data_IF_333862402584
#
_entry.id   IF_333862402584
#
_cell.length_a   1.000
_cell.length_b   1.000
_cell.length_c   1.000
_cell.angle_alpha   90.00
_cell.angle_beta   90.00
_cell.angle_gamma   90.00
#
_symmetry.space_group_name_H-M   'P 1'
#
loop_
_entity.id
_entity.type
_entity.pdbx_description
1 polymer ?
#
# COMPACT_ATOMS: atom_id res chain seq x y z
N UNK A 1 13.18 0.21 -10.73
CA UNK A 1 12.17 -0.74 -10.07
C UNK A 1 12.64 -0.85 -8.94
N UNK A 2 11.92 -0.65 -7.72
CA UNK A 2 11.60 -1.32 -6.76
C UNK A 2 10.68 -2.25 -6.55
N UNK A 3 10.55 -3.18 -5.53
CA UNK A 3 9.57 -4.01 -4.88
C UNK A 3 9.76 -3.28 -3.39
N UNK A 4 8.59 -3.32 -3.03
CA UNK A 4 8.48 -3.03 -1.49
C UNK A 4 7.42 -4.18 -0.73
N UNK A 5 8.25 -5.19 -0.14
CA UNK A 5 7.64 -6.17 0.53
C UNK A 5 6.74 -5.57 2.12
N UNK A 6 5.87 -5.73 2.19
CA UNK A 6 5.11 -5.12 3.12
C UNK A 6 4.70 -6.32 4.27
N UNK A 7 5.24 -5.98 4.98
CA UNK A 7 4.68 -6.77 6.37
C UNK A 7 3.72 -6.21 6.97
N UNK A 8 2.51 -7.15 7.81
CA UNK A 8 1.46 -6.95 8.45
C UNK A 8 2.15 -5.83 10.11
N UNK A 9 1.53 -4.93 9.64
CA UNK A 9 2.22 -4.01 10.88
C UNK A 9 1.39 -4.59 12.05
N UNK A 10 2.10 -4.67 13.41
CA UNK A 10 2.07 -5.25 14.59
C UNK A 10 1.48 -4.27 15.39
N UNK A 11 0.29 -4.18 16.23
CA UNK A 11 -0.89 -3.08 16.57
C UNK A 11 -0.57 -1.76 16.75
N UNK A 12 0.78 -1.57 17.26
CA UNK A 12 1.42 -0.42 17.81
C UNK A 12 2.67 -0.31 17.23
N UNK A 13 3.10 -0.70 15.66
CA UNK A 13 3.92 0.41 14.77
C UNK A 13 3.32 1.03 13.70
N UNK A 14 2.35 0.93 13.60
CA UNK A 14 1.18 1.86 12.33
C UNK A 14 1.69 0.97 11.22
N UNK A 15 1.03 1.87 10.09
CA UNK A 15 1.42 1.25 8.73
C UNK A 15 3.12 1.82 8.33
N UNK A 16 3.52 0.89 7.42
CA UNK A 16 4.43 1.20 6.56
C UNK A 16 4.68 2.29 5.74
N UNK A 17 5.78 2.92 6.09
CA UNK A 17 6.06 4.47 5.47
C UNK A 17 6.74 4.01 4.64
N UNK A 18 6.74 4.54 2.84
CA UNK A 18 7.54 4.98 1.57
C UNK A 18 7.52 5.91 1.28
N UNK A 19 8.51 6.40 1.05
CA UNK A 19 8.59 8.06 0.75
C UNK A 19 9.08 8.33 -0.50
N UNK A 20 9.51 7.26 -1.56
CA UNK A 20 10.03 7.45 -2.96
C UNK A 20 9.40 6.69 -3.52
N UNK A 21 7.98 5.74 -3.84
CA UNK A 21 7.00 4.96 -4.84
C UNK A 21 6.81 5.29 -5.96
N UNK A 22 7.17 5.08 -6.82
CA UNK A 22 6.52 5.50 -8.27
C UNK A 22 5.91 4.52 -8.65
N UNK A 23 4.87 5.36 -9.06
CA UNK A 23 3.69 4.83 -9.60
C UNK A 23 3.59 3.91 -10.82
N UNK A 24 4.36 3.96 -11.80
CA UNK A 24 4.99 3.75 -12.97
C UNK A 24 6.22 2.95 -13.35
N UNK A 25 6.62 2.58 -11.96
CA UNK A 25 7.88 1.59 -11.95
C UNK A 25 7.98 0.80 -10.63
N UNK A 26 7.51 1.17 -9.77
CA UNK A 26 7.54 0.40 -8.10
C UNK A 26 6.30 -0.32 -8.37
N UNK A 27 6.45 -1.72 -7.38
CA UNK A 27 5.57 -2.74 -6.98
C UNK A 27 5.52 -2.70 -5.35
N UNK A 28 4.13 -2.96 -4.84
CA UNK A 28 3.83 -3.28 -3.45
C UNK A 28 3.21 -4.89 -3.28
N UNK A 29 4.27 -5.13 -2.96
CA UNK A 29 3.88 -6.97 -2.52
C UNK A 29 3.46 -7.16 -1.29
N UNK A 30 2.36 -7.19 -0.92
CA UNK A 30 1.05 -7.41 -0.18
C UNK A 30 0.63 -9.21 -0.06
N UNK A 31 1.43 -9.95 -1.02
CA UNK A 31 0.85 -11.35 -1.17
C UNK A 31 1.07 -12.55 -0.01
N UNK A 32 2.29 -12.14 0.87
CA UNK A 32 2.17 -12.49 2.58
C UNK A 32 0.99 -12.23 3.31
N UNK A 33 0.00 -11.37 2.65
CA UNK A 33 -0.98 -10.75 4.18
C UNK A 33 -2.13 -11.12 3.61
N UNK A 34 -2.40 -12.39 3.05
CA UNK A 34 -3.33 -13.14 2.78
C UNK A 34 -4.81 -12.09 1.68
N UNK A 35 -4.42 -11.00 1.07
CA UNK A 35 -4.96 -10.31 0.41
C UNK A 35 -5.33 -10.72 -0.92
N UNK A 36 -6.48 -11.25 -1.72
CA UNK A 36 -6.98 -11.73 -2.41
C UNK A 36 -7.39 -11.25 -3.68
N UNK A 37 -6.98 -9.51 -3.78
CA UNK A 37 -6.80 -9.27 -5.13
C UNK A 37 -7.21 -7.78 -4.48
N UNK A 38 -7.10 -6.34 -5.60
CA UNK A 38 -7.15 -5.05 -5.30
C UNK A 38 -8.60 -4.77 -4.93
N UNK A 39 -9.66 -5.32 -5.03
CA UNK A 39 -10.99 -4.99 -4.98
C UNK A 39 -10.84 -5.32 -2.98
N UNK A 40 -10.51 -6.01 -2.61
CA UNK A 40 -10.30 -6.03 -1.24
C UNK A 40 -9.59 -5.18 -0.07
N UNK A 41 -8.89 -4.21 -1.37
CA UNK A 41 -8.44 -3.04 -0.73
C UNK A 41 -9.04 -1.67 -0.28
N UNK A 42 -8.47 -1.06 0.76
CA UNK A 42 -9.34 0.12 1.40
C UNK A 42 -8.09 1.22 0.61
N UNK A 43 -8.53 1.83 -0.21
CA UNK A 43 -7.62 3.18 -0.58
C UNK A 43 -8.23 4.47 -0.19
N UNK A 44 -7.78 4.89 0.57
CA UNK A 44 -8.07 6.74 1.18
C UNK A 44 -6.58 7.50 0.80
N UNK A 45 -6.97 9.04 0.75
CA UNK A 45 -6.35 10.14 0.93
C UNK A 45 -6.11 10.76 2.36
N UNK A 46 -5.06 10.47 3.48
CA UNK A 46 -4.53 11.15 4.10
C UNK A 46 -3.37 12.50 3.95
N UNK A 47 -4.07 13.85 4.44
CA UNK A 47 -2.85 14.52 4.05
C UNK A 47 -2.22 14.63 2.99
N UNK A 48 -2.46 14.46 1.57
CA UNK A 48 -1.88 14.03 0.52
C UNK A 48 -0.50 12.91 0.25
N UNK A 49 -1.49 11.80 0.89
CA UNK A 49 -0.84 10.44 0.93
C UNK A 49 -1.80 9.68 0.90
N UNK A 50 -1.54 8.71 -0.16
CA UNK A 50 -2.43 7.58 -0.01
C UNK A 50 -1.69 6.40 0.87
N UNK A 51 -3.19 6.35 1.66
CA UNK A 51 -3.51 5.02 2.79
C UNK A 51 -3.69 4.07 1.84
N UNK A 52 -3.25 2.75 2.03
CA UNK A 52 -3.14 1.29 1.38
C UNK A 52 -3.83 0.76 2.83
N UNK A 53 -4.97 0.25 2.90
CA UNK A 53 -5.53 -0.77 4.30
C UNK A 53 -6.22 -2.04 4.14
N UNK A 54 -6.18 -2.86 4.71
CA UNK A 54 -7.05 -4.71 4.39
C UNK A 54 -7.62 -4.80 5.50
N UNK A 55 -8.40 -5.36 5.31
CA UNK A 55 -9.36 -6.09 6.92
C UNK A 55 -9.78 -5.02 7.86
N UNK A 56 -9.37 -4.02 8.09
CA UNK A 56 -9.18 -3.34 9.06
C UNK A 56 -7.69 -2.34 9.50
N UNK A 57 -6.82 -3.28 8.84
CA UNK A 57 -5.39 -2.76 9.41
C UNK A 57 -4.70 -2.05 8.15
N UNK A 58 -4.43 -0.44 8.37
CA UNK A 58 -3.64 0.26 7.56
C UNK A 58 -2.27 -0.52 7.24
N UNK A 59 -2.20 -1.23 6.00
CA UNK A 59 -1.04 -1.36 5.79
C UNK A 59 0.33 -0.78 5.16
N UNK A 60 0.18 0.61 4.29
CA UNK A 60 1.12 0.98 3.70
C UNK A 60 0.69 2.72 3.36
N UNK A 61 1.27 3.87 3.74
CA UNK A 61 1.11 5.16 3.57
C UNK A 61 2.38 5.65 2.84
N UNK A 62 2.16 5.73 1.47
CA UNK A 62 2.68 6.19 0.58
C UNK A 62 2.56 7.84 0.37
N UNK A 63 3.65 8.04 0.88
CA UNK A 63 3.85 9.62 0.70
C UNK A 63 3.81 10.34 -0.29
N UNK A 64 3.22 11.56 -0.61
CA UNK A 64 2.80 12.37 -1.73
C UNK A 64 2.50 11.33 -3.35
N UNK A 65 1.56 10.20 -2.74
CA UNK A 65 1.17 9.61 -4.08
C UNK A 65 -0.84 9.98 -3.64
N UNK A 66 -1.21 10.18 -4.59
CA UNK A 66 -2.87 10.61 -4.50
C UNK A 66 -3.49 9.07 -4.82
N UNK A 67 -4.14 8.21 -3.78
CA UNK A 67 -4.42 7.06 -3.91
C UNK A 67 -5.46 6.63 -5.00
N UNK A 68 -5.72 7.97 -5.65
CA UNK A 68 -7.07 7.24 -7.23
C UNK A 68 -6.34 7.01 -8.42
N UNK A 69 -4.76 7.46 -8.08
CA UNK A 69 -3.80 7.11 -9.55
C UNK A 69 -3.18 5.60 -9.04
N UNK A 70 -3.71 5.09 -8.01
CA UNK A 70 -3.22 3.74 -8.23
C UNK A 70 -3.85 3.13 -8.66
N UNK A 71 -3.37 1.59 -9.04
CA UNK A 71 -4.10 0.45 -9.83
C UNK A 71 -3.60 -0.54 -9.42
N UNK A 72 -4.53 -1.90 -9.75
CA UNK A 72 -4.00 -2.98 -9.96
C UNK A 72 -2.54 -3.51 -10.20
N UNK A 73 -1.91 -3.02 -11.45
CA UNK A 73 -0.93 -2.89 -11.41
C UNK A 73 0.58 -2.37 -10.67
N UNK A 74 0.00 -2.05 -9.57
CA UNK A 74 1.04 -1.34 -8.83
C UNK A 74 1.43 -2.18 -7.31
N UNK A 75 0.50 -3.54 -7.42
CA UNK A 75 0.43 -4.80 -6.30
C UNK A 75 0.85 -5.81 -6.97
N UNK A 76 1.55 -6.35 -5.94
CA UNK A 76 1.73 -7.75 -6.30
C UNK A 76 1.18 -8.98 -5.10
N UNK A 77 0.24 -9.69 -5.24
CA UNK A 77 -0.60 -10.54 -4.52
C UNK A 77 -0.32 -12.32 -4.51
#
# INVERSE_FOLDING_TARGET
MDQFWIANPQSDEGANIISEFNLEDDLLNIGALGVGGFNELTLSNEDGNALIAFGGNELVKLLRVDSDSLVVDNFVF
#
